data_IF_336302781131
#
_entry.id   IF_336302781131
#
_cell.length_a   1.000
_cell.length_b   1.000
_cell.length_c   1.000
_cell.angle_alpha   90.00
_cell.angle_beta   90.00
_cell.angle_gamma   90.00
#
_symmetry.space_group_name_H-M   'P 1'
#
loop_
_entity.id
_entity.type
_entity.pdbx_description
1 polymer ?
#
# COMPACT_ATOMS: atom_id res chain seq x y z
N UNK A 1 4.64 13.99 -2.30
CA UNK A 1 4.65 15.26 -1.66
C UNK A 1 2.82 15.36 -1.72
N UNK A 2 2.45 16.18 -0.60
CA UNK A 2 0.86 16.20 -0.82
C UNK A 2 0.74 17.23 -1.81
N UNK A 3 -0.50 17.11 -1.94
CA UNK A 3 -1.65 17.51 -3.28
C UNK A 3 -2.28 18.60 -2.52
N UNK A 4 -2.18 19.53 -2.67
CA UNK A 4 -3.51 21.19 -2.08
C UNK A 4 -4.59 20.99 -2.80
N UNK A 5 -5.78 21.28 -2.15
CA UNK A 5 -6.93 21.46 -2.44
C UNK A 5 -6.83 21.48 -3.72
N UNK A 6 -7.87 21.04 -4.90
CA UNK A 6 -8.04 20.94 -5.98
C UNK A 6 -7.14 21.29 -7.04
N UNK A 7 -5.60 21.18 -6.99
CA UNK A 7 -4.74 21.03 -7.60
C UNK A 7 -5.08 19.70 -8.51
N UNK A 8 -4.14 19.01 -9.19
CA UNK A 8 -4.11 18.40 -10.35
C UNK A 8 -3.39 17.40 -10.04
N UNK A 9 -3.29 16.25 -10.18
CA UNK A 9 -1.54 15.28 -9.97
C UNK A 9 -0.53 15.40 -11.24
N UNK A 10 -1.16 16.32 -12.11
CA UNK A 10 0.05 16.67 -13.11
C UNK A 10 0.77 17.99 -12.42
N UNK A 11 -0.15 19.07 -11.52
CA UNK A 11 0.88 20.32 -11.57
C UNK A 11 1.03 20.02 -9.95
N UNK A 12 0.87 19.14 -9.52
CA UNK A 12 1.30 18.40 -7.93
C UNK A 12 2.71 17.62 -8.60
N UNK A 13 3.17 17.15 -9.92
CA UNK A 13 4.23 16.25 -10.33
C UNK A 13 4.90 17.00 -10.66
N UNK A 14 4.55 18.09 -11.33
CA UNK A 14 5.41 19.11 -11.40
C UNK A 14 6.02 20.05 -10.51
N UNK A 15 5.43 20.26 -9.62
CA UNK A 15 6.28 20.84 -8.72
C UNK A 15 7.28 19.77 -7.64
N UNK A 16 6.80 18.69 -7.48
CA UNK A 16 7.71 17.14 -7.33
C UNK A 16 8.87 17.27 -7.88
N UNK A 17 9.16 17.27 -9.21
CA UNK A 17 10.08 17.36 -10.03
C UNK A 17 10.91 18.73 -9.33
N UNK A 18 10.45 19.67 -9.80
CA UNK A 18 11.08 21.12 -9.15
C UNK A 18 11.74 20.79 -8.58
N UNK A 19 10.92 20.03 -7.07
CA UNK A 19 12.30 19.76 -5.74
C UNK A 19 13.40 18.84 -6.40
N UNK A 20 12.98 17.77 -7.12
CA UNK A 20 13.98 16.93 -7.48
C UNK A 20 15.11 17.52 -8.38
N UNK A 21 14.69 18.87 -9.35
CA UNK A 21 15.56 19.70 -9.94
C UNK A 21 16.94 20.51 -8.76
N UNK A 22 16.56 20.65 -8.16
CA UNK A 22 17.02 20.98 -6.90
C UNK A 22 18.13 20.20 -5.75
N UNK A 23 17.28 19.01 -5.55
CA UNK A 23 17.68 18.04 -4.71
C UNK A 23 18.72 16.89 -4.98
N UNK A 24 18.22 16.32 -6.26
CA UNK A 24 19.02 15.16 -6.83
C UNK A 24 19.57 15.82 -8.60
N UNK A 25 20.52 15.90 -8.82
CA UNK A 25 21.31 16.73 -9.91
C UNK A 25 21.24 15.13 -11.08
N UNK A 26 21.09 15.50 -12.36
CA UNK A 26 20.63 14.40 -13.13
C UNK A 26 19.49 13.75 -12.72
N UNK A 27 18.46 13.70 -12.36
CA UNK A 27 17.87 12.86 -12.24
C UNK A 27 17.06 12.30 -13.22
N UNK A 28 16.84 12.99 -14.53
CA UNK A 28 15.92 12.73 -15.19
C UNK A 28 16.87 11.97 -16.37
N UNK A 29 17.99 12.39 -16.10
CA UNK A 29 19.24 11.40 -17.32
C UNK A 29 19.11 9.92 -16.82
N UNK A 30 18.83 9.48 -15.65
CA UNK A 30 19.13 8.45 -14.61
C UNK A 30 17.74 7.75 -14.47
N UNK A 31 16.76 7.98 -15.17
CA UNK A 31 15.38 7.31 -14.95
C UNK A 31 14.95 6.38 -15.98
N UNK A 32 15.29 4.98 -15.86
CA UNK A 32 14.95 4.11 -16.66
C UNK A 32 13.42 3.37 -17.01
N UNK A 33 12.17 3.75 -15.34
CA UNK A 33 11.23 4.09 -15.99
C UNK A 33 10.44 5.04 -15.22
N UNK A 34 9.25 5.07 -15.07
CA UNK A 34 8.59 5.96 -14.42
C UNK A 34 7.21 5.58 -14.66
N UNK A 35 6.93 5.22 -13.11
CA UNK A 35 4.92 5.56 -13.02
C UNK A 35 5.05 6.15 -11.62
N UNK A 36 4.03 6.96 -11.88
CA UNK A 36 2.85 7.54 -11.29
C UNK A 36 1.83 7.31 -10.51
N UNK A 37 1.23 8.26 -8.99
CA UNK A 37 -0.01 7.65 -8.58
C UNK A 37 -0.48 8.42 -7.62
N UNK A 38 -1.86 8.48 -7.46
CA UNK A 38 -2.42 9.14 -6.37
C UNK A 38 -2.66 8.63 -5.03
N UNK A 39 -1.85 8.87 -3.90
CA UNK A 39 -2.68 7.92 -2.42
C UNK A 39 -3.57 9.09 -2.12
N UNK A 40 -4.80 8.65 -1.81
CA UNK A 40 -6.29 9.51 -1.34
C UNK A 40 -6.07 9.03 0.14
N UNK A 41 -6.62 9.94 1.32
CA UNK A 41 -6.31 9.20 2.46
C UNK A 41 -5.73 8.73 3.10
N UNK A 42 -4.54 8.40 2.87
CA UNK A 42 -3.84 7.15 3.27
C UNK A 42 -2.75 8.08 4.01
N UNK A 43 -2.65 7.79 5.77
CA UNK A 43 -2.39 8.00 6.64
C UNK A 43 -0.76 6.60 6.75
N UNK A 44 -1.17 5.70 6.09
CA UNK A 44 -0.58 4.10 5.97
C UNK A 44 -1.68 3.34 7.33
N UNK A 45 -1.60 2.56 8.02
CA UNK A 45 -1.69 1.85 9.13
C UNK A 45 -1.68 2.20 9.77
N UNK A 46 -3.00 2.66 10.60
CA UNK A 46 -2.32 3.36 12.02
C UNK A 46 -3.11 2.23 13.01
N UNK A 47 -2.59 2.15 14.38
CA UNK A 47 -2.96 1.45 15.24
C UNK A 47 -2.97 2.46 16.16
N UNK A 48 -4.22 2.77 17.09
CA UNK A 48 -4.78 3.95 18.04
C UNK A 48 -4.03 3.60 19.26
N UNK A 49 -3.95 4.29 20.32
CA UNK A 49 -3.51 3.96 21.92
C UNK A 49 -3.85 3.05 22.31
N UNK A 50 -3.34 2.05 22.75
CA UNK A 50 -4.20 0.86 23.45
C UNK A 50 -4.67 -0.63 22.60
N UNK A 51 -4.73 -0.14 20.93
CA UNK A 51 -4.65 -1.12 20.01
C UNK A 51 -3.55 -1.71 19.52
N UNK A 52 -3.69 -2.49 18.63
CA UNK A 52 -2.27 -3.40 17.68
C UNK A 52 -2.79 -3.68 16.97
N UNK A 53 -1.91 -4.51 15.74
CA UNK A 53 -1.75 -5.27 14.44
C UNK A 53 -2.77 -5.96 14.62
N UNK A 54 -3.43 -6.86 15.64
CA UNK A 54 -4.17 -7.54 16.46
C UNK A 54 -5.89 -7.13 16.08
N UNK A 55 -5.79 -5.80 16.22
CA UNK A 55 -7.45 -5.21 16.47
C UNK A 55 -7.72 -4.87 15.16
N UNK A 56 -6.77 -5.27 13.72
CA UNK A 56 -6.81 -4.76 12.16
C UNK A 56 -8.21 -5.59 11.80
N UNK A 57 -8.39 -5.55 10.70
CA UNK A 57 -9.27 -6.17 9.72
C UNK A 57 -8.62 -7.71 10.02
N UNK A 58 -9.18 -8.86 10.57
CA UNK A 58 -8.42 -10.11 9.87
C UNK A 58 -8.46 -10.49 8.37
N UNK A 59 -7.40 -10.79 7.91
CA UNK A 59 -7.10 -11.68 6.25
C UNK A 59 -8.15 -12.40 5.99
N UNK A 60 -8.96 -13.22 6.62
CA UNK A 60 -10.04 -14.02 6.12
C UNK A 60 -11.53 -13.18 6.63
N UNK A 61 -11.83 -12.79 5.87
CA UNK A 61 -13.47 -12.19 6.22
C UNK A 61 -14.43 -13.09 6.08
N UNK A 62 -14.46 -14.30 5.98
CA UNK A 62 -15.37 -15.17 5.58
C UNK A 62 -16.04 -14.73 3.68
N UNK A 63 -16.96 -15.64 3.78
CA UNK A 63 -17.68 -15.22 2.17
C UNK A 63 -16.41 -15.62 0.98
N UNK A 64 -15.45 -16.57 0.90
CA UNK A 64 -14.31 -16.62 0.16
C UNK A 64 -13.60 -15.13 -0.36
N UNK A 65 -13.71 -13.73 1.00
CA UNK A 65 -13.23 -12.91 0.84
C UNK A 65 -12.25 -12.64 1.71
N UNK A 66 -10.74 -12.45 1.31
CA UNK A 66 -9.41 -12.51 1.86
C UNK A 66 -8.61 -10.77 1.18
N UNK A 67 -8.24 -10.34 2.38
CA UNK A 67 -7.51 -9.22 2.69
C UNK A 67 -5.94 -9.11 2.58
N UNK A 68 -5.03 -8.47 1.85
CA UNK A 68 -3.92 -8.16 1.82
C UNK A 68 -4.09 -6.57 1.97
N UNK A 69 -2.40 -5.85 2.97
CA UNK A 69 -2.27 -4.58 2.37
C UNK A 69 -1.66 -4.71 3.97
N UNK A 70 -1.51 -3.43 4.02
CA UNK A 70 -0.67 -2.56 5.78
C UNK A 70 -1.68 -2.77 6.57
N UNK A 71 -3.03 -2.21 6.44
CA UNK A 71 -3.92 -2.21 7.50
C UNK A 71 -5.19 -3.37 7.55
N UNK A 72 -4.18 -4.50 7.61
CA UNK A 72 -5.31 -6.00 8.22
C UNK A 72 -4.48 -6.52 9.38
N UNK A 73 -4.44 -7.44 10.15
CA UNK A 73 -4.52 -7.97 10.67
C UNK A 73 -3.47 -8.74 10.87
N UNK A 74 -2.30 -8.22 9.89
CA UNK A 74 -0.91 -9.13 9.77
C UNK A 74 0.45 -8.66 10.54
N UNK A 75 1.25 -9.57 11.27
CA UNK A 75 2.52 -9.23 12.01
C UNK A 75 3.37 -8.57 11.06
N UNK A 76 4.32 -7.60 11.59
CA UNK A 76 5.31 -6.66 10.99
C UNK A 76 5.31 -5.22 10.93
N UNK A 77 6.43 -4.62 10.52
CA UNK A 77 5.87 -2.80 10.38
C UNK A 77 6.40 -2.60 9.05
N UNK A 78 5.90 -1.60 8.73
CA UNK A 78 5.72 -1.10 7.57
C UNK A 78 5.84 -1.92 6.08
N UNK A 79 6.02 -2.25 5.02
CA UNK A 79 6.33 -3.16 3.59
C UNK A 79 6.22 -4.52 4.60
N UNK A 80 6.54 -4.87 5.56
CA UNK A 80 6.64 -6.41 6.20
C UNK A 80 4.75 -6.78 6.43
N UNK A 81 4.33 -5.74 6.60
CA UNK A 81 2.77 -6.02 7.03
C UNK A 81 1.93 -6.51 5.68
N UNK A 82 2.29 -6.02 4.66
CA UNK A 82 1.82 -6.26 3.56
C UNK A 82 2.16 -7.26 2.77
N UNK A 83 3.46 -7.72 3.03
CA UNK A 83 4.66 -8.92 2.37
C UNK A 83 3.73 -10.43 3.06
N UNK A 84 3.39 -10.23 4.66
CA UNK A 84 3.07 -11.27 5.18
C UNK A 84 1.69 -11.43 5.09
N UNK A 85 0.14 -10.11 4.89
CA UNK A 85 -0.65 -9.98 4.96
C UNK A 85 -1.48 -10.58 3.74
N UNK A 86 -0.66 -10.17 1.69
CA UNK A 86 -0.41 -10.77 0.75
C UNK A 86 -0.06 -12.50 0.86
N UNK A 87 0.83 -13.06 1.36
CA UNK A 87 1.64 -14.41 1.34
C UNK A 87 0.37 -15.20 1.83
N UNK A 88 -0.38 -15.05 3.20
CA UNK A 88 -1.67 -15.45 3.82
C UNK A 88 -2.75 -15.69 3.09
N UNK A 89 -2.87 -14.22 2.49
CA UNK A 89 -4.18 -13.73 1.94
C UNK A 89 -3.94 -15.03 0.56
N UNK A 90 -2.71 -15.24 -0.36
CA UNK A 90 -2.99 -15.97 -1.14
C UNK A 90 -2.93 -17.21 -1.21
N UNK A 91 -2.25 -17.92 -0.32
CA UNK A 91 -2.66 -18.93 0.43
C UNK A 91 -3.43 -19.55 0.57
N UNK A 92 -4.45 -19.08 1.13
CA UNK A 92 -5.78 -19.09 1.28
C UNK A 92 -7.01 -19.38 0.17
N UNK A 93 -6.87 -18.34 -0.48
CA UNK A 93 -7.25 -18.39 -1.77
C UNK A 93 -6.83 -19.22 -2.44
N UNK A 94 -6.19 -20.06 -2.86
CA UNK A 94 -5.42 -20.71 -3.22
C UNK A 94 -5.92 -22.49 -2.67
N UNK A 95 -6.47 -22.30 -1.14
CA UNK A 95 -6.34 -23.89 -0.36
C UNK A 95 -7.89 -23.81 -0.55
N UNK A 96 -8.74 -22.61 -0.87
CA UNK A 96 -10.00 -22.15 -0.94
C UNK A 96 -10.44 -22.84 -2.13
N UNK A 97 -9.64 -22.66 -3.17
CA UNK A 97 -9.76 -22.61 -4.64
C UNK A 97 -10.03 -24.55 -4.49
N UNK A 98 -9.30 -25.07 -4.37
CA UNK A 98 -8.84 -26.60 -4.37
C UNK A 98 -9.99 -27.23 -3.45
N UNK A 99 -10.33 -26.75 -2.49
CA UNK A 99 -11.89 -27.33 -1.45
C UNK A 99 -13.12 -27.32 -2.83
N UNK A 100 -12.93 -26.11 -3.31
CA UNK A 100 -14.11 -26.14 -4.12
C UNK A 100 -14.32 -26.79 -5.02
N UNK A 101 -13.41 -27.29 -5.82
CA UNK A 101 -13.19 -28.52 -6.65
C UNK A 101 -12.92 -30.02 -6.21
N UNK A 102 -12.60 -30.32 -5.07
CA UNK A 102 -12.85 -31.24 -4.55
C UNK A 102 -13.95 -31.78 -4.43
#
# INVERSE_FOLDING_TARGET
MPMRRGESKADCLARLEGLYDLAAPDWRGRVTWRRDYVSRGRTGALDLPGTTWRDRPAIDRGGDVFLAGDSVAAPGILAEVSLNSGRTAADLAVERLTTLHA
#
